data_IF_031670361494
#
_entry.id   IF_031670361494
#
_cell.length_a   1.000
_cell.length_b   1.000
_cell.length_c   1.000
_cell.angle_alpha   90.00
_cell.angle_beta   90.00
_cell.angle_gamma   90.00
#
_symmetry.space_group_name_H-M   'P 1'
#
loop_
_entity.id
_entity.type
_entity.pdbx_description
1 polymer ?
#
# COMPACT_ATOMS: atom_id res chain seq x y z
N UNK A 1 -16.23 0.76 -7.65
CA UNK A 1 -15.36 0.01 -8.17
C UNK A 1 -14.13 0.35 -7.86
N UNK A 2 -13.43 -0.84 -6.83
CA UNK A 2 -11.74 -0.37 -6.95
C UNK A 2 -11.05 -0.93 -8.28
N UNK A 3 -10.09 0.04 -8.62
CA UNK A 3 -9.31 -0.30 -10.05
C UNK A 3 -7.74 0.07 -9.09
N UNK A 4 -7.03 -0.93 -9.04
CA UNK A 4 -5.40 -0.63 -8.62
C UNK A 4 -4.57 -1.33 -10.13
N UNK A 5 -4.26 -0.71 -10.71
CA UNK A 5 -3.02 -0.92 -11.33
C UNK A 5 -1.58 -1.14 -10.70
N UNK A 6 -0.55 -2.05 -11.29
CA UNK A 6 0.62 -2.62 -10.54
C UNK A 6 0.97 -2.83 -9.54
N UNK A 7 -0.55 -3.43 -9.06
CA UNK A 7 -0.34 -4.28 -7.82
C UNK A 7 1.03 -5.32 -7.16
N UNK A 8 2.06 -5.22 -6.06
CA UNK A 8 3.16 -5.68 -5.97
C UNK A 8 2.45 -6.22 -4.07
N UNK A 9 2.81 -7.51 -3.96
CA UNK A 9 3.53 -7.46 -2.75
C UNK A 9 4.49 -8.45 -2.08
N UNK A 10 4.90 -7.86 -1.39
CA UNK A 10 6.25 -8.72 -0.97
C UNK A 10 5.38 -9.26 0.65
N UNK A 11 6.06 -10.65 0.97
CA UNK A 11 5.73 -11.66 2.02
C UNK A 11 7.08 -11.59 3.02
N UNK A 12 7.18 -11.07 4.49
CA UNK A 12 7.55 -11.15 5.15
C UNK A 12 6.88 -11.88 6.57
N UNK A 13 7.56 -12.29 7.69
CA UNK A 13 7.26 -13.56 8.36
C UNK A 13 6.02 -12.78 9.29
N UNK A 14 6.27 -11.43 9.34
CA UNK A 14 5.51 -10.32 10.77
C UNK A 14 4.59 -9.34 9.77
N UNK A 15 5.06 -9.33 8.41
CA UNK A 15 4.32 -8.25 7.75
C UNK A 15 4.11 -8.44 6.22
N UNK A 16 3.35 -7.98 5.75
CA UNK A 16 3.30 -7.46 4.31
C UNK A 16 2.97 -6.13 3.86
N UNK A 17 4.01 -6.17 2.95
CA UNK A 17 4.16 -5.48 2.13
C UNK A 17 3.71 -5.02 0.53
N UNK A 18 2.38 -4.16 0.88
CA UNK A 18 1.68 -3.92 -0.44
C UNK A 18 2.09 -2.56 -0.86
N UNK A 19 1.92 -2.51 -2.67
CA UNK A 19 2.18 -1.42 -3.10
C UNK A 19 1.73 -1.30 -4.38
N UNK A 20 0.15 -0.68 -4.66
CA UNK A 20 -0.08 -0.48 -5.75
C UNK A 20 -0.83 0.92 -6.54
N UNK A 21 -0.84 1.28 -7.30
CA UNK A 21 -1.76 2.59 -8.09
C UNK A 21 -2.98 2.04 -8.05
N UNK A 22 -3.55 3.62 -7.36
CA UNK A 22 -5.13 3.54 -7.76
C UNK A 22 -5.10 4.36 -8.40
N UNK A 23 -6.43 3.83 -9.35
CA UNK A 23 -7.23 4.58 -10.52
C UNK A 23 -7.99 4.49 -9.68
N UNK A 24 -8.37 5.68 -8.67
CA UNK A 24 -9.36 6.36 -8.02
C UNK A 24 -9.30 6.24 -6.51
N UNK A 25 -9.89 5.79 -5.81
CA UNK A 25 -10.21 5.62 -4.59
C UNK A 25 -9.39 4.26 -3.73
N UNK A 26 -8.86 4.46 -2.73
CA UNK A 26 -8.65 3.48 -1.92
C UNK A 26 -9.40 2.46 -1.22
N UNK A 27 -8.95 1.01 -1.50
CA UNK A 27 -9.88 0.49 -0.90
C UNK A 27 -9.78 0.10 0.26
N UNK A 28 -10.19 1.02 1.20
CA UNK A 28 -10.37 0.78 2.54
C UNK A 28 -11.03 -0.02 3.26
N UNK A 29 -12.30 -0.49 2.69
CA UNK A 29 -13.17 -2.00 3.64
C UNK A 29 -12.13 -2.85 3.26
N UNK A 30 -11.49 -3.22 1.92
CA UNK A 30 -10.76 -4.24 1.64
C UNK A 30 -9.43 -4.33 2.64
N UNK A 31 -8.68 -3.60 2.60
CA UNK A 31 -7.72 -3.39 3.52
C UNK A 31 -7.86 -3.35 5.03
N UNK A 32 -9.08 -3.18 5.03
CA UNK A 32 -9.37 -3.46 6.60
C UNK A 32 -9.91 -4.74 6.85
N UNK A 33 -10.73 -5.78 6.11
CA UNK A 33 -10.92 -7.18 6.45
C UNK A 33 -10.01 -7.99 6.00
N UNK A 34 -8.94 -7.86 5.74
CA UNK A 34 -7.72 -8.45 5.05
C UNK A 34 -7.06 -8.26 6.76
N UNK A 35 -6.86 -7.01 7.33
CA UNK A 35 -6.05 -6.65 8.27
C UNK A 35 -6.89 -7.94 9.55
N UNK A 36 -8.23 -7.47 9.57
CA UNK A 36 -8.51 -8.45 10.41
C UNK A 36 -8.42 -9.86 10.50
N UNK A 37 -8.61 -10.16 9.54
CA UNK A 37 -8.61 -11.74 8.80
C UNK A 37 -6.99 -11.93 9.20
N UNK A 38 -6.05 -11.48 9.46
CA UNK A 38 -4.64 -11.47 9.85
C UNK A 38 -4.14 -10.80 10.67
N UNK A 39 -4.73 -10.83 11.77
CA UNK A 39 -4.49 -10.23 13.05
C UNK A 39 -3.18 -10.05 14.00
N UNK A 40 -1.86 -11.11 13.38
CA UNK A 40 -0.93 -11.41 13.95
C UNK A 40 -0.11 -10.71 12.36
N UNK A 41 -0.74 -10.15 11.55
CA UNK A 41 0.76 -9.69 10.60
C UNK A 41 0.53 -8.04 10.05
N UNK A 42 1.64 -7.36 9.99
CA UNK A 42 1.50 -6.28 9.64
C UNK A 42 1.38 -5.71 8.76
N UNK A 43 0.64 -5.24 7.64
CA UNK A 43 -0.11 -4.72 6.52
C UNK A 43 0.71 -2.86 6.18
N UNK A 44 1.99 -2.77 5.83
CA UNK A 44 2.52 -1.76 4.98
C UNK A 44 2.15 -1.48 4.04
N UNK A 45 0.97 -0.74 3.93
CA UNK A 45 0.24 -0.23 2.91
C UNK A 45 0.77 1.35 2.08
N UNK A 46 1.43 0.96 0.48
CA UNK A 46 1.88 2.15 0.30
C UNK A 46 0.93 2.16 -1.23
N UNK A 47 0.53 3.31 -1.62
CA UNK A 47 -0.59 3.79 -2.94
C UNK A 47 -0.21 4.69 -3.09
N UNK A 48 0.08 5.20 -4.69
CA UNK A 48 0.03 6.37 -5.25
C UNK A 48 -1.38 6.80 -6.14
N UNK A 49 -2.08 7.94 -6.29
CA UNK A 49 -2.67 7.80 -7.84
C UNK A 49 -1.65 7.60 -8.91
N UNK A 50 -2.56 7.63 -10.14
CA UNK A 50 -2.15 7.61 -12.10
C UNK A 50 -1.03 8.89 -11.56
N UNK A 51 -1.75 9.74 -11.24
CA UNK A 51 -1.04 11.43 -11.51
C UNK A 51 0.02 11.64 -10.46
N UNK A 52 0.64 11.08 -9.48
CA UNK A 52 1.21 10.66 -8.46
C UNK A 52 1.21 11.96 -7.43
N UNK A 53 -0.08 12.80 -7.16
CA UNK A 53 -0.70 13.90 -6.92
C UNK A 53 -0.91 13.21 -4.69
N UNK A 54 -1.47 12.57 -5.00
CA UNK A 54 -1.33 11.50 -3.77
C UNK A 54 -1.12 10.64 -3.08
N UNK A 55 -0.38 10.20 -2.48
CA UNK A 55 0.32 8.62 -2.12
C UNK A 55 -0.17 8.68 -0.50
N UNK A 56 -0.22 7.31 -0.36
CA UNK A 56 -0.26 7.10 1.07
C UNK A 56 0.87 6.25 1.52
N UNK A 57 1.05 5.85 2.41
CA UNK A 57 2.55 5.06 3.28
C UNK A 57 2.00 5.33 4.61
N UNK A 58 1.17 3.53 5.00
CA UNK A 58 0.37 3.38 6.33
C UNK A 58 0.99 1.85 6.34
N UNK A 59 0.58 2.21 8.09
CA UNK A 59 0.73 0.22 8.91
C UNK A 59 -0.85 0.12 8.80
N UNK A 60 -1.35 -0.92 8.70
CA UNK A 60 -2.55 -2.02 9.08
C UNK A 60 -2.61 -2.76 10.51
N UNK A 61 -2.82 -2.46 11.21
CA UNK A 61 -2.91 -3.97 12.17
C UNK A 61 -4.11 -3.99 12.82
N UNK A 62 -4.89 -5.20 12.67
CA UNK A 62 -5.94 -5.97 13.17
C UNK A 62 -7.16 -4.98 12.59
N UNK A 63 -7.23 -4.28 11.53
CA UNK A 63 -7.99 -3.42 10.96
C UNK A 63 -7.97 -1.63 11.45
N UNK A 64 -6.93 -1.22 12.18
CA UNK A 64 -6.96 -0.11 12.50
C UNK A 64 -5.19 0.51 11.52
N UNK A 65 -5.39 1.66 11.07
CA UNK A 65 -3.86 2.14 11.00
C UNK A 65 -3.34 2.94 12.13
N UNK A 66 -2.53 2.25 12.42
CA UNK A 66 -2.00 1.87 13.78
C UNK A 66 -0.59 2.82 13.39
N UNK A 67 -0.03 3.44 12.41
CA UNK A 67 1.24 4.09 11.69
C UNK A 67 1.00 4.65 10.60
N UNK A 68 0.59 5.91 10.07
CA UNK A 68 1.10 6.91 8.96
C UNK A 68 2.40 7.42 8.77
N UNK A 69 3.35 7.03 7.75
CA UNK A 69 4.07 7.56 7.35
C UNK A 69 4.21 8.62 6.85
N UNK A 70 4.45 9.73 7.06
CA UNK A 70 4.55 10.83 6.73
C UNK A 70 5.87 11.38 5.41
N UNK A 71 5.39 10.82 4.44
CA UNK A 71 6.45 10.83 3.29
C UNK A 71 5.63 11.53 1.89
N UNK A 72 7.34 12.40 1.48
CA UNK A 72 6.48 13.44 -0.07
C UNK A 72 5.48 11.97 -0.72
N UNK A 73 4.59 12.40 -1.13
CA UNK A 73 4.10 11.50 -2.43
C UNK A 73 4.88 11.69 -3.28
N UNK A 74 5.82 11.96 -3.94
CA UNK A 74 6.96 12.21 -5.22
C UNK A 74 7.85 10.74 -4.56
N UNK A 75 8.26 10.93 -3.07
CA UNK A 75 8.93 9.44 -2.61
C UNK A 75 8.70 7.79 -2.98
N UNK A 76 7.11 7.91 -2.55
CA UNK A 76 6.52 6.77 -2.62
C UNK A 76 6.38 6.39 -3.64
N UNK A 77 5.96 7.48 -4.72
CA UNK A 77 5.77 7.21 -6.25
C UNK A 77 7.25 6.64 -6.36
N UNK A 78 8.56 7.33 -6.72
CA UNK A 78 9.45 7.42 -6.83
C UNK A 78 10.32 5.62 -6.44
N UNK A 79 9.26 5.28 -5.03
CA UNK A 79 10.19 3.22 -4.56
C UNK A 79 9.05 3.00 -5.98
N UNK A 80 7.83 2.91 -5.76
CA UNK A 80 6.48 1.99 -6.27
C UNK A 80 7.38 1.97 -7.71
N UNK A 81 8.04 2.73 -8.79
CA UNK A 81 8.16 2.69 -9.75
C UNK A 81 10.17 2.63 -10.14
N UNK A 82 10.45 2.62 -8.84
CA UNK A 82 12.04 2.35 -8.73
C UNK A 82 12.16 0.66 -8.68
N UNK A 83 10.67 -0.18 -7.71
CA UNK A 83 10.41 -1.36 -7.80
C UNK A 83 10.26 -1.68 -8.89
N UNK A 84 9.39 -1.05 -9.89
CA UNK A 84 9.27 -1.85 -11.21
C UNK A 84 10.49 -2.26 -12.18
N UNK A 85 11.51 -1.41 -12.06
CA UNK A 85 12.75 -1.12 -12.74
C UNK A 85 13.41 -2.45 -12.63
N UNK A 86 13.54 -2.74 -11.19
CA UNK A 86 13.99 -3.99 -10.38
C UNK A 86 13.68 -5.52 -11.16
N UNK A 87 12.39 -5.63 -11.67
CA UNK A 87 11.69 -6.81 -11.77
C UNK A 87 11.92 -6.84 -13.53
N UNK A 88 12.91 -6.30 -14.35
CA UNK A 88 13.38 -6.38 -15.70
C UNK A 88 14.94 -6.96 -15.47
#
# INVERSE_FOLDING_TARGET
KWNADEVRFRIAADRIDLSFVTAGAYPKPIMRALSQAYPQIAFHVRSHDEQCRRARDFVLTKGRETKKLKRPPKEVADEIVAFRRRDV
#
